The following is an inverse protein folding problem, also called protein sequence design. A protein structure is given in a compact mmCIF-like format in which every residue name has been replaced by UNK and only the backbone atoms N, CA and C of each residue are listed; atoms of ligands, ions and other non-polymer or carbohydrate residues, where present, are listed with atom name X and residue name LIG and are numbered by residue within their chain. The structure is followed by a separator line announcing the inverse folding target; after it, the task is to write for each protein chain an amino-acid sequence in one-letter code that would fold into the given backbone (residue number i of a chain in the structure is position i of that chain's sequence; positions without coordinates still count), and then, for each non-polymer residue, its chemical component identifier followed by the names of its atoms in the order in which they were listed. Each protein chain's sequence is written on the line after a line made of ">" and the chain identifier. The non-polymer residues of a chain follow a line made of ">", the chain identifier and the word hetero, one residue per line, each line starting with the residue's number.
data_IF_734996361601
#
_entry.id   IF_734996361601
#
_cell.length_a   1.000
_cell.length_b   1.000
_cell.length_c   1.000
_cell.angle_alpha   90.00
_cell.angle_beta   90.00
_cell.angle_gamma   90.00
#
_symmetry.space_group_name_H-M   'P 1'
#
loop_
_entity.id
_entity.type
_entity.pdbx_description
1 polymer ?
#
# COMPACT_ATOMS: atom_id res chain seq x y z
N UNK A 1 -13.75 -8.50 0.00
CA UNK A 1 -13.42 -10.02 -0.26
C UNK A 1 -13.89 -9.67 -2.03
N UNK A 2 -12.61 -9.41 -2.97
CA UNK A 2 -13.12 -9.14 -4.23
C UNK A 2 -12.55 -10.86 -4.21
N UNK A 3 -13.62 -12.02 -4.95
CA UNK A 3 -12.81 -13.03 -5.82
C UNK A 3 -13.20 -14.21 -4.64
N UNK A 4 -13.15 -14.22 -3.38
CA UNK A 4 -12.95 -14.98 -2.67
C UNK A 4 -11.81 -15.02 -1.79
N UNK A 5 -11.05 -14.51 -2.04
CA UNK A 5 -9.32 -13.93 -2.00
C UNK A 5 -9.59 -13.91 -0.09
N UNK A 6 -9.44 -14.67 0.78
CA UNK A 6 -9.17 -14.64 2.32
C UNK A 6 -7.68 -14.37 2.72
N UNK A 7 -7.40 -14.35 4.11
CA UNK A 7 -6.09 -14.36 4.98
C UNK A 7 -6.29 -15.09 6.04
N UNK A 8 -6.21 -16.07 6.22
CA UNK A 8 -5.79 -17.16 7.65
C UNK A 8 -4.85 -16.69 8.69
N UNK A 9 -5.81 -15.68 9.80
CA UNK A 9 -4.89 -15.06 10.50
C UNK A 9 -4.25 -15.84 10.90
N UNK A 10 -2.80 -16.16 11.60
CA UNK A 10 -2.32 -16.51 12.97
C UNK A 10 -0.88 -15.56 13.89
N UNK A 11 -1.12 -15.95 15.30
CA UNK A 11 -0.75 -15.33 16.21
C UNK A 11 -1.75 -13.70 16.84
N UNK A 12 -2.68 -14.58 17.34
CA UNK A 12 -3.93 -13.52 17.82
C UNK A 12 -2.93 -12.73 19.03
N UNK A 13 -2.95 -10.72 18.97
CA UNK A 13 -3.03 -10.53 19.82
C UNK A 13 -1.14 -9.61 19.58
N UNK A 14 -0.81 -10.09 18.60
CA UNK A 14 0.43 -9.20 17.82
C UNK A 14 -0.10 -8.49 16.63
N UNK A 15 -0.19 -6.68 17.92
CA UNK A 15 0.24 -5.64 16.73
C UNK A 15 1.19 -5.02 17.21
N UNK A 16 1.98 -4.84 15.91
CA UNK A 16 2.62 -3.89 15.50
C UNK A 16 2.81 -2.52 15.20
N UNK A 17 2.38 -1.09 15.30
CA UNK A 17 2.63 -0.01 14.56
C UNK A 17 3.76 0.52 14.67
N UNK A 18 4.73 0.31 13.79
CA UNK A 18 5.77 0.88 13.84
C UNK A 18 6.04 2.52 13.02
N UNK A 19 6.16 4.00 13.84
CA UNK A 19 5.95 5.14 13.43
C UNK A 19 7.53 5.22 12.72
N UNK A 20 8.11 5.61 11.70
CA UNK A 20 8.95 6.04 11.02
C UNK A 20 8.85 7.46 11.04
N UNK A 21 9.61 8.51 10.75
CA UNK A 21 9.19 10.09 10.37
C UNK A 21 8.50 10.22 8.69
N UNK A 22 8.24 9.37 8.27
CA UNK A 22 6.95 9.36 7.17
C UNK A 22 5.98 7.79 6.71
N UNK A 23 5.43 7.03 7.93
CA UNK A 23 5.00 5.75 8.02
C UNK A 23 3.65 6.46 8.18
N UNK A 24 3.03 5.95 6.88
CA UNK A 24 1.25 5.85 6.90
C UNK A 24 0.96 4.58 7.78
N UNK A 25 0.23 5.13 9.14
CA UNK A 25 -0.97 4.34 9.80
C UNK A 25 -1.85 3.01 8.68
N UNK A 26 -2.16 1.71 9.20
CA UNK A 26 -2.79 1.26 8.50
C UNK A 26 -4.20 1.68 7.88
N UNK A 27 -3.97 1.35 6.46
CA UNK A 27 -5.31 2.05 5.82
C UNK A 27 -6.07 1.10 6.07
N UNK A 28 -7.53 1.24 4.90
CA UNK A 28 -8.56 0.56 4.54
C UNK A 28 -8.46 0.01 3.25
N UNK A 29 -8.93 -1.51 3.47
CA UNK A 29 -8.45 -1.82 1.94
C UNK A 29 -9.21 -1.10 0.39
N UNK A 30 -10.21 -0.37 0.79
CA UNK A 30 -10.61 0.88 -0.03
C UNK A 30 -9.99 1.46 -0.66
N UNK A 31 -8.83 1.96 -0.28
CA UNK A 31 -8.29 3.09 -0.58
C UNK A 31 -7.06 2.71 -1.28
N UNK A 32 -7.16 1.28 -1.80
CA UNK A 32 -5.95 0.51 -2.54
C UNK A 32 -6.01 1.04 -4.20
N UNK A 33 -7.10 0.87 -4.74
CA UNK A 33 -7.02 1.62 -5.81
C UNK A 33 -6.41 3.02 -6.00
N UNK A 34 -6.71 4.34 -5.66
CA UNK A 34 -6.44 5.31 -5.12
C UNK A 34 -4.80 5.56 -4.89
N UNK A 35 -4.83 4.69 -4.17
CA UNK A 35 -2.82 4.41 -3.81
C UNK A 35 -1.82 4.21 -4.63
N UNK A 36 -2.71 2.95 -5.72
CA UNK A 36 -1.92 2.29 -6.82
C UNK A 36 -2.01 3.15 -7.97
N UNK A 37 -3.02 4.15 -8.30
CA UNK A 37 -3.47 4.46 -9.50
C UNK A 37 -2.18 4.87 -10.52
N UNK A 38 -1.47 5.90 -9.68
CA UNK A 38 0.00 6.20 -10.14
C UNK A 38 1.28 4.98 -10.22
N UNK A 39 0.66 3.83 -9.75
CA UNK A 39 1.80 2.67 -9.79
C UNK A 39 2.47 2.90 -11.11
N UNK A 40 4.11 2.62 -11.67
CA UNK A 40 4.50 2.11 -12.61
C UNK A 40 5.85 2.80 -12.97
N UNK A 41 6.38 3.30 -14.21
CA UNK A 41 7.69 3.77 -14.34
C UNK A 41 7.04 5.34 -14.79
N UNK A 42 7.66 6.02 -13.96
CA UNK A 42 7.32 7.30 -14.28
C UNK A 42 7.26 8.04 -15.38
N UNK A 43 6.35 8.92 -16.12
CA UNK A 43 6.54 8.96 -17.99
C UNK A 43 7.34 10.62 -17.82
N UNK A 44 8.68 9.68 -18.25
CA UNK A 44 9.82 10.88 -18.46
C UNK A 44 9.39 11.50 -19.69
N UNK A 45 10.12 12.97 -19.84
CA UNK A 45 10.24 13.48 -20.84
C UNK A 45 11.22 13.51 -21.41
N UNK A 46 11.47 12.77 -22.56
CA UNK A 46 12.96 12.62 -23.36
C UNK A 46 13.52 14.05 -22.61
N UNK A 47 15.06 14.47 -21.92
CA UNK A 47 15.86 15.29 -21.84
C UNK A 47 15.64 16.15 -20.37
N UNK A 48 14.89 15.30 -19.54
CA UNK A 48 14.31 15.21 -17.82
C UNK A 48 14.81 14.38 -17.42
N UNK A 49 15.82 14.36 -16.49
CA UNK A 49 16.13 12.85 -15.42
C UNK A 49 14.61 13.02 -13.95
N UNK A 50 13.97 11.51 -14.16
CA UNK A 50 13.65 10.91 -13.49
C UNK A 50 14.36 9.35 -12.99
#
# INVERSE_FOLDING_TARGET
>A
MLNGAYFTPSGAGAWASYAKASSLGAQSSSMVASMTSGAGVLNCRRVHTC
#
